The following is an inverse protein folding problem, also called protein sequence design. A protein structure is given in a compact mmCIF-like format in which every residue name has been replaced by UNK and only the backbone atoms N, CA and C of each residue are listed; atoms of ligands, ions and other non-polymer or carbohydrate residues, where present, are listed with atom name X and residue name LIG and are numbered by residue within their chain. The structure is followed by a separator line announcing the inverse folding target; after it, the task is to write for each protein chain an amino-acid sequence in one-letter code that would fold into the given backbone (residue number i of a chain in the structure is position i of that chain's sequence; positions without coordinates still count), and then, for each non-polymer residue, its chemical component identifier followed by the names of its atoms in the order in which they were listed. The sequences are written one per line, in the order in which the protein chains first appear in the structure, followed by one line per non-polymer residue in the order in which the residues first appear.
data_IF_034121161660
#
_entry.id   IF_034121161660
#
_cell.length_a   1.000
_cell.length_b   1.000
_cell.length_c   1.000
_cell.angle_alpha   90.00
_cell.angle_beta   90.00
_cell.angle_gamma   90.00
#
_symmetry.space_group_name_H-M   'P 1'
#
loop_
_entity.id
_entity.type
_entity.pdbx_description
1 polymer ?
#
# COMPACT_ATOMS: atom_id res chain seq x y z
N UNK A 1 11.00 0.08 -17.59
CA UNK A 1 10.17 1.25 -16.87
C UNK A 1 10.05 1.16 -15.36
N UNK A 2 10.16 2.21 -14.83
CA UNK A 2 9.78 2.59 -13.12
C UNK A 2 7.98 2.66 -13.33
N UNK A 3 7.20 2.13 -12.90
CA UNK A 3 5.97 2.79 -13.31
C UNK A 3 5.67 3.44 -11.90
N UNK A 4 5.45 4.80 -12.29
CA UNK A 4 4.75 5.66 -11.39
C UNK A 4 3.64 5.30 -10.91
N UNK A 5 2.97 4.38 -10.89
CA UNK A 5 1.90 4.21 -10.21
C UNK A 5 2.50 3.05 -9.54
N UNK A 6 3.44 2.10 -8.99
CA UNK A 6 3.43 0.70 -8.03
C UNK A 6 2.93 0.88 -6.77
N UNK A 7 3.05 1.92 -5.69
CA UNK A 7 2.83 2.22 -4.46
C UNK A 7 1.04 2.02 -4.66
N UNK A 8 1.01 2.73 -5.59
CA UNK A 8 -0.60 3.32 -5.66
C UNK A 8 -1.29 2.10 -6.16
N UNK A 9 -0.93 1.31 -7.20
CA UNK A 9 -1.60 0.03 -7.70
C UNK A 9 -1.81 -1.36 -6.34
N UNK A 10 -0.88 -1.10 -5.68
CA UNK A 10 -0.25 -2.11 -4.24
C UNK A 10 -1.58 -1.61 -3.62
N UNK A 11 -1.67 -0.26 -3.37
CA UNK A 11 -2.91 -0.23 -2.14
C UNK A 11 -3.82 -0.55 -2.77
N UNK A 12 -4.63 0.22 -3.92
CA UNK A 12 -5.64 -0.46 -4.66
C UNK A 12 -6.03 -1.79 -4.51
N UNK A 13 -4.78 -2.38 -4.80
CA UNK A 13 -5.27 -4.13 -4.66
C UNK A 13 -5.35 -4.65 -2.96
N UNK A 14 -5.02 -3.59 -2.16
CA UNK A 14 -5.06 -3.83 -1.16
C UNK A 14 -6.39 -3.79 -0.50
N UNK A 15 -6.96 -2.68 -1.07
CA UNK A 15 -8.37 -1.70 -0.72
C UNK A 15 -9.63 -2.76 -1.44
N UNK A 16 -8.87 -3.45 -2.74
CA UNK A 16 -10.03 -3.98 -3.61
C UNK A 16 -10.49 -5.44 -2.43
N UNK A 17 -9.26 -6.03 -2.09
CA UNK A 17 -9.37 -7.00 -1.64
C UNK A 17 -9.72 -7.30 0.10
N UNK A 18 -9.41 -6.19 0.48
CA UNK A 18 -10.15 -5.74 1.92
C UNK A 18 -9.40 -6.18 2.95
N UNK A 19 -7.92 -6.14 2.34
CA UNK A 19 -6.87 -7.16 2.96
C UNK A 19 -5.58 -6.07 2.83
N UNK A 20 -4.74 -6.02 3.55
CA UNK A 20 -3.00 -5.90 3.46
C UNK A 20 -2.37 -7.13 3.42
N UNK A 21 -1.98 -8.37 2.55
CA UNK A 21 -1.15 -9.06 2.45
C UNK A 21 0.26 -8.52 2.91
N UNK A 22 1.43 -9.51 3.53
CA UNK A 22 2.29 -9.16 3.75
C UNK A 22 3.01 -9.32 2.37
N UNK A 23 3.11 -9.78 1.70
CA UNK A 23 3.56 -9.36 -0.18
C UNK A 23 3.50 -8.30 -1.02
N UNK A 24 2.33 -7.73 -0.64
CA UNK A 24 1.58 -6.67 -0.75
C UNK A 24 2.37 -5.06 0.15
N UNK A 25 2.61 -5.80 1.62
CA UNK A 25 3.38 -4.73 2.53
C UNK A 25 4.66 -4.79 2.18
N UNK A 26 5.29 -5.79 1.88
CA UNK A 26 6.74 -5.53 0.94
C UNK A 26 7.02 -4.94 0.18
N UNK A 27 6.13 -5.13 -0.84
CA UNK A 27 6.48 -4.41 -2.07
C UNK A 27 6.57 -3.09 -2.14
N UNK A 28 5.15 -2.71 -1.30
CA UNK A 28 5.19 -1.54 -0.95
C UNK A 28 6.54 -0.73 -0.01
N UNK A 29 7.17 -1.14 0.82
CA UNK A 29 8.08 -1.54 1.69
C UNK A 29 9.76 -0.75 1.06
N UNK A 30 9.49 -1.92 -0.44
CA UNK A 30 10.53 -1.86 -1.10
C UNK A 30 10.84 -1.01 -2.13
N UNK A 31 9.36 -0.74 -2.77
CA UNK A 31 9.33 0.58 -4.00
C UNK A 31 9.62 2.07 -2.70
N UNK A 32 9.17 2.28 -1.33
CA UNK A 32 9.16 2.99 -0.43
C UNK A 32 11.13 3.46 -0.12
N UNK A 33 11.39 2.48 -0.06
CA UNK A 33 12.67 2.45 0.13
C UNK A 33 13.68 2.53 -0.94
N UNK A 34 13.47 2.15 -2.02
CA UNK A 34 13.86 2.62 -3.76
C UNK A 34 13.96 3.79 -4.18
N UNK A 35 12.49 4.31 -3.80
CA UNK A 35 12.18 5.56 -4.48
C UNK A 35 12.88 6.71 -3.45
N UNK A 36 12.87 6.75 -1.96
CA UNK A 36 13.91 7.40 -1.22
C UNK A 36 12.71 8.48 -1.25
N UNK A 37 11.91 8.71 -1.73
CA UNK A 37 10.93 10.41 -2.03
C UNK A 37 9.65 9.38 -2.24
N UNK A 38 8.27 10.36 -1.68
CA UNK A 38 7.38 9.72 -2.25
C UNK A 38 6.43 10.81 -2.71
N UNK A 39 5.52 10.64 -4.24
CA UNK A 39 4.79 11.56 -4.43
C UNK A 39 3.34 11.94 -3.62
N UNK A 40 3.27 13.09 -3.79
CA UNK A 40 1.47 13.24 -3.12
C UNK A 40 0.34 12.41 -3.37
N UNK A 41 0.36 11.68 -4.63
CA UNK A 41 -0.38 11.07 -4.98
C UNK A 41 -0.49 9.57 -4.46
N UNK A 42 1.01 9.01 -4.17
CA UNK A 42 1.27 7.93 -3.54
C UNK A 42 1.17 7.93 -1.96
N UNK A 43 0.83 9.33 -1.21
CA UNK A 43 0.78 9.42 -0.38
C UNK A 43 -0.13 9.44 0.69
N UNK A 44 -1.52 10.17 -0.48
CA UNK A 44 -3.07 10.19 -0.34
C UNK A 44 -3.20 8.59 -0.69
N UNK A 45 -2.82 7.92 -1.52
CA UNK A 45 -3.37 6.59 -1.37
C UNK A 45 -2.83 5.67 -0.09
N UNK A 46 -1.83 5.34 0.55
CA UNK A 46 -1.31 5.10 1.72
C UNK A 46 -2.22 5.55 2.80
N UNK A 47 -2.28 7.20 2.83
CA UNK A 47 -2.94 8.02 3.90
C UNK A 47 -4.95 6.72 3.79
N UNK A 48 -5.42 7.00 2.61
CA UNK A 48 -6.39 6.05 2.77
C UNK A 48 -6.38 4.50 2.67
N UNK A 49 -5.28 4.23 2.60
CA UNK A 49 -4.97 2.69 3.51
C UNK A 49 -5.17 2.50 4.87
N UNK A 50 -4.51 3.52 5.58
CA UNK A 50 -4.24 3.55 7.15
C UNK A 50 -5.64 4.24 7.63
N UNK A 51 -6.52 4.90 6.96
CA UNK A 51 -8.09 5.21 7.12
C UNK A 51 -8.60 3.86 6.57
N UNK A 52 -8.79 3.36 6.30
CA UNK A 52 -9.23 1.77 5.66
C UNK A 52 -9.11 0.67 6.89
N UNK A 53 -7.74 0.62 7.05
CA UNK A 53 -7.67 -0.43 8.23
C UNK A 53 -7.87 0.04 9.43
N UNK A 54 -7.95 1.57 10.13
CA UNK A 54 -7.89 1.73 11.31
C UNK A 54 -9.74 2.06 11.67
N UNK A 55 -10.74 1.93 10.01
CA UNK A 55 -11.85 1.79 10.35
C UNK A 55 -12.45 -0.04 10.23
N UNK A 56 -11.41 -0.49 10.03
CA UNK A 56 -11.59 -2.05 10.43
C UNK A 56 -12.20 -2.80 8.95
N UNK A 57 -11.67 -1.82 7.53
CA UNK A 57 -12.37 -2.26 6.53
C UNK A 57 -11.64 -3.35 6.08
N UNK A 58 -9.98 -2.79 6.11
CA UNK A 58 -9.08 -3.87 5.36
C UNK A 58 -8.18 -4.56 6.67
N UNK A 59 -8.33 -5.80 6.67
CA UNK A 59 -7.32 -6.70 7.41
C UNK A 59 -5.71 -6.79 6.84
N UNK A 60 -5.23 -6.59 7.88
CA UNK A 60 -3.53 -6.52 7.92
C UNK A 60 -3.27 -8.38 8.68
N UNK A 61 -3.18 -8.68 6.88
CA UNK A 61 -2.95 -10.42 7.03
C UNK A 61 -1.27 -10.63 7.40
N UNK A 62 -1.20 -10.65 8.71
CA UNK A 62 -0.07 -11.45 9.20
C UNK A 62 0.65 -12.74 8.51
N UNK A 63 1.67 -12.85 8.02
CA UNK A 63 2.23 -14.27 7.71
C UNK A 63 3.25 -14.49 8.94
N UNK A 64 2.67 -15.34 9.72
CA UNK A 64 3.09 -15.94 10.96
C UNK A 64 4.36 -16.59 11.03
#
# INVERSE_FOLDING_TARGET
MYTKYAIRQLVEKALDIKKLTPEIENEINYELTAMGYISDVDYEALELLMSEMDAGRVQLVSSR
#
